data_IF_906208175269
#
_entry.id   IF_906208175269
#
_cell.length_a   1.000
_cell.length_b   1.000
_cell.length_c   1.000
_cell.angle_alpha   90.00
_cell.angle_beta   90.00
_cell.angle_gamma   90.00
#
_symmetry.space_group_name_H-M   'P 1'
#
loop_
_entity.id
_entity.type
_entity.pdbx_description
1 polymer ?
#
# COMPACT_ATOMS: atom_id res chain seq x y z
N UNK A 1 -1.37 -16.10 1.68
CA UNK A 1 -2.67 -17.10 1.74
C UNK A 1 -3.10 -17.17 3.10
N UNK A 2 -4.17 -17.36 2.42
CA UNK A 2 -4.87 -18.08 3.62
C UNK A 2 -4.48 -19.16 4.68
N UNK A 3 -4.14 -19.01 5.63
CA UNK A 3 -3.96 -20.66 6.59
C UNK A 3 -4.49 -20.93 7.62
N UNK A 4 -5.66 -22.06 7.34
CA UNK A 4 -7.02 -22.18 7.87
C UNK A 4 -6.34 -23.51 9.36
N UNK A 5 -5.31 -23.82 9.49
CA UNK A 5 -4.75 -24.40 10.46
C UNK A 5 -4.13 -23.78 11.71
N UNK A 6 -3.80 -22.21 11.31
CA UNK A 6 -3.90 -21.29 12.33
C UNK A 6 -5.29 -20.53 13.03
N UNK A 7 -6.02 -20.66 12.25
CA UNK A 7 -7.24 -19.95 12.81
C UNK A 7 -8.02 -21.02 13.75
N UNK A 8 -7.87 -20.28 15.31
CA UNK A 8 -8.66 -20.76 16.19
C UNK A 8 -10.32 -19.71 16.38
N UNK A 9 -11.09 -19.12 15.42
CA UNK A 9 -12.19 -18.60 15.28
C UNK A 9 -12.23 -18.09 16.96
N UNK A 10 -11.07 -17.07 17.22
CA UNK A 10 -11.14 -15.94 17.87
C UNK A 10 -11.89 -15.13 17.66
N UNK A 11 -12.13 -14.82 15.91
CA UNK A 11 -13.52 -13.63 15.78
C UNK A 11 -12.32 -12.12 15.84
N UNK A 12 -11.06 -11.99 15.99
CA UNK A 12 -10.60 -10.77 16.38
C UNK A 12 -10.35 -10.01 15.21
N UNK A 13 -10.26 -10.51 13.91
CA UNK A 13 -10.11 -10.04 12.65
C UNK A 13 -11.21 -9.31 12.56
N UNK A 14 -12.90 -9.71 12.85
CA UNK A 14 -13.58 -9.18 12.41
C UNK A 14 -14.15 -8.17 13.59
N UNK A 15 -14.03 -8.28 14.60
CA UNK A 15 -14.31 -7.83 15.79
C UNK A 15 -13.53 -6.33 16.05
N UNK A 16 -12.49 -6.70 15.59
CA UNK A 16 -11.66 -5.29 15.14
C UNK A 16 -11.98 -4.94 13.73
N UNK A 17 -12.45 -5.29 13.28
CA UNK A 17 -12.84 -4.19 11.38
C UNK A 17 -13.57 -3.14 11.65
N UNK A 18 -13.05 -1.89 11.41
CA UNK A 18 -13.31 -0.63 11.50
C UNK A 18 -14.54 -0.10 10.29
N UNK A 19 -14.80 -1.47 9.60
CA UNK A 19 -15.86 -1.52 8.17
C UNK A 19 -17.49 -1.78 8.57
N UNK A 20 -17.58 -2.87 9.39
CA UNK A 20 -18.54 -3.56 10.35
C UNK A 20 -18.23 -3.40 11.88
N UNK A 21 -19.60 -4.03 11.85
CA UNK A 21 -20.12 -3.36 14.03
C UNK A 21 -20.15 -5.02 14.04
N UNK A 22 -19.62 -5.75 13.92
CA UNK A 22 -19.55 -7.56 14.69
C UNK A 22 -19.56 -7.60 16.07
N UNK A 23 -20.32 -8.30 16.91
CA UNK A 23 -20.08 -8.67 17.78
C UNK A 23 -19.03 -9.89 17.85
N UNK A 24 -18.29 -10.57 18.65
CA UNK A 24 -17.55 -11.34 19.03
C UNK A 24 -18.50 -12.86 18.40
N UNK A 25 -19.39 -13.14 18.77
CA UNK A 25 -20.73 -14.11 17.73
C UNK A 25 -20.98 -14.01 16.63
N UNK A 26 -21.34 -13.04 16.12
CA UNK A 26 -21.35 -12.56 14.52
C UNK A 26 -20.16 -13.09 13.75
N UNK A 27 -19.22 -12.44 14.57
CA UNK A 27 -17.61 -12.44 13.82
C UNK A 27 -16.91 -13.57 13.89
N UNK A 28 -17.20 -14.74 14.81
CA UNK A 28 -17.02 -16.17 14.47
C UNK A 28 -17.83 -16.85 14.00
N UNK A 29 -19.03 -16.35 13.56
CA UNK A 29 -20.00 -16.93 12.75
C UNK A 29 -19.49 -16.65 11.79
N UNK A 30 -19.51 -15.75 11.11
CA UNK A 30 -18.89 -15.02 9.25
C UNK A 30 -17.29 -15.93 9.09
N UNK A 31 -16.68 -15.74 10.38
CA UNK A 31 -15.25 -17.20 9.97
C UNK A 31 -15.77 -18.25 9.28
N UNK A 32 -16.68 -18.92 10.16
CA UNK A 32 -17.36 -20.39 9.93
C UNK A 32 -17.83 -20.53 8.71
N UNK A 33 -18.46 -19.45 8.63
CA UNK A 33 -19.24 -19.20 6.75
C UNK A 33 -18.13 -19.41 6.34
N UNK A 34 -16.82 -18.35 6.34
CA UNK A 34 -15.80 -18.38 4.97
C UNK A 34 -15.35 -19.24 5.16
N UNK A 35 -14.91 -20.15 6.31
CA UNK A 35 -14.11 -21.37 5.97
C UNK A 35 -14.58 -22.66 5.30
N UNK A 36 -16.26 -22.54 5.48
CA UNK A 36 -17.36 -23.55 4.80
C UNK A 36 -17.36 -23.51 3.13
N UNK A 37 -16.53 -21.86 2.59
CA UNK A 37 -16.74 -21.76 1.11
C UNK A 37 -17.99 -20.79 1.15
N UNK A 38 -19.12 -20.69 1.94
CA UNK A 38 -20.24 -20.40 2.18
C UNK A 38 -20.21 -18.76 1.81
N UNK A 39 -21.50 -18.61 1.24
CA UNK A 39 -21.74 -16.75 1.06
C UNK A 39 -22.12 -16.20 2.83
N UNK A 40 -21.09 -14.86 2.83
CA UNK A 40 -21.08 -14.39 4.40
C UNK A 40 -21.30 -12.78 3.84
N UNK A 41 -22.04 -12.52 4.93
CA UNK A 41 -22.36 -11.14 5.00
C UNK A 41 -20.92 -10.43 4.42
N UNK A 42 -19.65 -10.37 5.45
CA UNK A 42 -18.72 -9.81 5.37
C UNK A 42 -17.77 -9.87 3.93
N UNK A 43 -18.53 -10.66 2.93
CA UNK A 43 -17.72 -10.62 1.40
C UNK A 43 -18.26 -9.19 0.66
N UNK A 44 -19.94 -8.88 1.02
CA UNK A 44 -20.38 -7.41 0.72
C UNK A 44 -19.89 -6.71 0.82
N UNK A 45 -19.50 -6.79 2.30
CA UNK A 45 -18.99 -5.29 3.18
C UNK A 45 -17.80 -5.27 3.65
N UNK A 46 -16.71 -5.96 3.15
CA UNK A 46 -15.38 -5.73 3.01
C UNK A 46 -14.93 -4.92 2.33
N UNK A 47 -13.94 -3.81 2.32
CA UNK A 47 -13.63 -2.66 1.94
C UNK A 47 -11.79 -2.87 1.24
N UNK A 48 -11.31 -4.56 1.72
CA UNK A 48 -10.35 -4.66 0.61
C UNK A 48 -8.68 -3.88 1.66
N UNK A 49 -9.09 -3.46 2.52
CA UNK A 49 -7.97 -2.51 3.09
C UNK A 49 -7.22 -3.64 4.12
N UNK A 50 -7.06 -5.09 4.29
CA UNK A 50 -6.09 -6.26 4.66
C UNK A 50 -6.01 -6.04 6.09
N UNK A 51 -6.37 -4.67 6.93
CA UNK A 51 -6.59 -5.26 8.21
C UNK A 51 -6.83 -6.46 9.35
N UNK A 52 -7.64 -6.94 8.63
CA UNK A 52 -7.78 -8.07 9.38
C UNK A 52 -6.54 -9.17 9.29
N UNK A 53 -5.54 -9.46 8.65
CA UNK A 53 -4.84 -10.44 8.46
C UNK A 53 -3.68 -9.53 9.70
N UNK A 54 -3.20 -8.40 9.70
CA UNK A 54 -2.73 -7.57 11.06
C UNK A 54 -3.38 -7.95 12.30
N UNK A 55 -4.92 -8.32 12.59
CA UNK A 55 -5.24 -7.88 13.60
C UNK A 55 -5.30 -9.55 13.73
N UNK A 56 -5.04 -10.68 13.48
CA UNK A 56 -5.02 -11.71 13.53
C UNK A 56 -3.80 -12.41 14.68
N UNK A 57 -4.02 -12.72 15.35
CA UNK A 57 -2.80 -12.99 16.47
C UNK A 57 -2.21 -14.23 16.34
N UNK A 58 -2.57 -15.00 15.34
CA UNK A 58 -2.07 -16.32 14.95
C UNK A 58 -1.65 -16.14 14.01
N UNK A 59 -2.07 -14.90 12.73
CA UNK A 59 -1.03 -15.07 11.28
C UNK A 59 -2.19 -15.90 10.40
N UNK A 60 -3.16 -16.44 10.76
CA UNK A 60 -4.16 -16.97 9.58
C UNK A 60 -3.97 -16.18 8.27
N UNK A 61 -4.19 -15.13 8.16
CA UNK A 61 -4.55 -14.01 7.07
C UNK A 61 -5.74 -14.20 6.99
N UNK A 62 -6.67 -13.86 7.04
CA UNK A 62 -8.24 -13.92 6.99
C UNK A 62 -8.78 -13.16 5.94
N UNK A 63 -7.85 -12.24 5.44
CA UNK A 63 -8.02 -11.42 4.36
C UNK A 63 -8.07 -11.88 3.19
N UNK A 64 -7.15 -12.97 2.84
CA UNK A 64 -6.74 -13.75 1.62
C UNK A 64 -7.96 -14.92 1.48
N UNK A 65 -8.93 -15.24 2.47
CA UNK A 65 -9.85 -16.12 2.77
C UNK A 65 -10.90 -15.14 1.88
N UNK A 66 -10.66 -14.12 2.72
CA UNK A 66 -12.27 -13.09 1.92
C UNK A 66 -12.06 -12.58 0.68
N UNK A 67 -10.98 -12.87 0.51
CA UNK A 67 -10.48 -11.88 -0.82
C UNK A 67 -10.88 -12.91 -1.83
N UNK A 68 -10.70 -13.93 -1.81
CA UNK A 68 -10.94 -15.30 -2.58
C UNK A 68 -12.20 -15.49 -2.90
N UNK A 69 -12.87 -15.68 -1.30
CA UNK A 69 -14.21 -15.45 -1.52
C UNK A 69 -15.37 -14.75 -2.11
N UNK A 70 -14.95 -13.58 -2.11
CA UNK A 70 -15.43 -12.16 -2.66
C UNK A 70 -15.16 -12.70 -4.50
N UNK A 71 -14.23 -12.95 -4.95
CA UNK A 71 -14.28 -13.07 -6.31
C UNK A 71 -14.92 -14.65 -6.56
N UNK A 72 -14.76 -15.79 -6.17
CA UNK A 72 -15.96 -16.97 -6.19
C UNK A 72 -17.30 -16.86 -5.94
N UNK A 73 -17.72 -15.80 -5.38
CA UNK A 73 -18.91 -15.43 -4.85
C UNK A 73 -19.84 -14.10 -5.72
N UNK A 74 -18.81 -13.59 -6.38
CA UNK A 74 -18.84 -11.92 -6.91
C UNK A 74 -19.63 -11.58 -6.31
N UNK A 75 -19.05 -11.10 -5.01
CA UNK A 75 -20.27 -10.13 -3.94
C UNK A 75 -19.99 -9.15 -4.46
N UNK A 76 -18.68 -8.64 -4.33
CA UNK A 76 -18.69 -6.84 -5.03
C UNK A 76 -18.87 -6.54 -6.31
N UNK A 77 -19.72 -5.67 -5.92
CA UNK A 77 -20.33 -4.93 -7.34
C UNK A 77 -19.76 -3.36 -7.74
N UNK A 78 -18.34 -4.53 -8.54
CA UNK A 78 -17.10 -3.69 -9.05
C UNK A 78 -18.03 -2.90 -10.17
N UNK A 79 -17.73 -1.61 -10.65
CA UNK A 79 -17.83 -1.22 -12.05
C UNK A 79 -16.98 -1.57 -12.90
N UNK A 80 -17.96 -1.67 -14.31
CA UNK A 80 -16.90 -2.22 -15.29
C UNK A 80 -16.12 -1.06 -15.78
N UNK A 81 -15.70 -0.14 -15.28
CA UNK A 81 -15.35 1.36 -16.06
C UNK A 81 -13.55 1.02 -14.64
N UNK A 82 -13.93 0.30 -13.62
CA UNK A 82 -12.81 0.20 -12.93
C UNK A 82 -12.19 -1.29 -13.28
N UNK A 83 -12.76 -2.37 -13.34
CA UNK A 83 -12.31 -3.66 -14.18
C UNK A 83 -11.13 -3.24 -15.20
N UNK A 84 -12.23 -2.02 -16.46
CA UNK A 84 -11.49 -1.65 -17.62
C UNK A 84 -9.85 -0.73 -16.90
N UNK A 85 -10.10 0.13 -15.80
CA UNK A 85 -8.73 0.46 -15.71
C UNK A 85 -8.12 -0.84 -14.89
N UNK A 86 -8.68 -1.81 -14.12
CA UNK A 86 -7.32 -2.68 -14.20
C UNK A 86 -6.37 -3.46 -15.03
N UNK A 87 -7.10 -3.60 -15.71
CA UNK A 87 -7.06 -4.44 -17.03
C UNK A 87 -5.92 -3.81 -18.06
N UNK A 88 -6.52 -2.32 -18.08
CA UNK A 88 -5.35 -1.37 -19.01
C UNK A 88 -4.24 -1.33 -18.74
N UNK A 89 -3.88 -1.63 -16.90
CA UNK A 89 -2.91 -1.60 -16.25
C UNK A 89 -1.53 -2.27 -16.76
N UNK A 90 -1.91 -3.86 -17.36
CA UNK A 90 -0.99 -4.86 -18.18
C UNK A 90 -0.93 -4.72 -19.49
N UNK A 91 -1.74 -3.60 -19.89
CA UNK A 91 -1.41 -3.02 -21.57
C UNK A 91 -0.53 -1.78 -21.76
N UNK A 92 -0.19 -0.91 -20.35
CA UNK A 92 0.23 0.39 -20.60
C UNK A 92 1.49 -0.10 -21.35
N UNK A 93 2.38 1.17 -22.21
CA UNK A 93 3.60 0.75 -22.84
C UNK A 93 4.28 0.94 -21.33
N UNK A 94 5.30 -0.15 -21.99
CA UNK A 94 6.67 -0.47 -20.57
C UNK A 94 8.10 -0.19 -21.22
N UNK A 95 8.94 0.06 -20.21
CA UNK A 95 10.03 0.97 -20.67
C UNK A 95 10.97 -0.16 -19.58
N UNK A 96 12.39 0.19 -20.14
CA UNK A 96 13.53 -0.17 -19.63
C UNK A 96 14.55 0.49 -19.64
N UNK A 97 14.90 1.32 -18.83
CA UNK A 97 15.35 2.83 -18.84
C UNK A 97 17.01 2.23 -18.45
N UNK A 98 18.26 1.47 -18.18
CA UNK A 98 19.29 1.41 -18.11
C UNK A 98 19.96 2.76 -17.27
N UNK A 99 20.37 2.26 -16.00
CA UNK A 99 21.10 3.44 -15.29
C UNK A 99 22.14 2.66 -15.15
N UNK A 100 22.82 3.20 -13.88
CA UNK A 100 24.40 2.92 -13.47
C UNK A 100 24.05 0.91 -12.59
N UNK A 101 24.50 0.09 -13.26
CA UNK A 101 24.53 -1.57 -12.73
C UNK A 101 24.96 -1.58 -11.51
N UNK A 102 26.16 -0.94 -10.67
CA UNK A 102 25.97 -0.56 -9.44
C UNK A 102 25.55 -0.07 -8.23
N UNK A 103 24.18 0.18 -8.85
CA UNK A 103 23.00 0.74 -7.91
C UNK A 103 21.83 -0.18 -8.08
N UNK A 104 20.95 -0.11 -7.34
CA UNK A 104 19.44 -1.25 -7.47
C UNK A 104 19.01 -0.52 -8.56
N UNK A 105 18.36 -1.27 -9.31
CA UNK A 105 17.24 -1.44 -9.93
C UNK A 105 15.88 -0.57 -9.46
N UNK A 106 15.25 0.29 -9.77
CA UNK A 106 13.75 0.77 -9.31
C UNK A 106 12.52 0.66 -10.60
N UNK A 107 12.03 -0.17 -9.73
CA UNK A 107 10.24 -0.69 -9.82
C UNK A 107 9.02 0.05 -9.78
N UNK A 108 8.96 0.99 -11.15
CA UNK A 108 7.61 2.04 -11.15
C UNK A 108 6.37 1.17 -10.73
N UNK A 109 6.63 -0.02 -11.50
CA UNK A 109 5.20 -0.43 -12.12
C UNK A 109 4.77 -0.04 -13.22
N UNK A 110 3.29 0.15 -12.78
CA UNK A 110 2.04 1.35 -13.74
C UNK A 110 1.64 2.44 -13.43
N UNK A 111 2.37 2.77 -11.96
CA UNK A 111 2.22 3.95 -10.98
C UNK A 111 3.21 5.19 -11.52
N UNK A 112 3.67 5.18 -12.64
CA UNK A 112 4.69 6.10 -13.08
C UNK A 112 3.45 7.75 -13.33
N UNK A 113 2.24 7.42 -14.42
CA UNK A 113 1.51 8.33 -14.69
C UNK A 113 1.18 9.10 -13.71
N UNK A 114 0.87 8.27 -12.63
CA UNK A 114 -0.01 9.10 -11.38
C UNK A 114 1.09 9.93 -10.49
N UNK A 115 2.53 9.81 -10.67
CA UNK A 115 3.41 10.48 -9.92
C UNK A 115 3.78 11.51 -10.40
N UNK A 116 3.76 12.56 -9.89
CA UNK A 116 5.12 14.25 -10.60
C UNK A 116 6.78 12.99 -10.30
N UNK A 117 7.18 13.81 -11.57
CA UNK A 117 8.48 14.21 -11.71
C UNK A 117 9.15 14.14 -10.28
N UNK A 118 8.91 15.05 -9.64
CA UNK A 118 9.67 15.27 -8.36
C UNK A 118 9.43 14.53 -7.27
N UNK A 119 8.65 13.14 -7.62
CA UNK A 119 8.60 11.58 -6.74
C UNK A 119 9.82 11.19 -6.75
N UNK A 120 10.33 11.06 -7.68
CA UNK A 120 11.64 9.92 -8.02
C UNK A 120 12.61 10.62 -8.58
N UNK A 121 12.58 12.13 -8.82
CA UNK A 121 13.49 12.79 -9.18
C UNK A 121 14.93 12.88 -8.25
N UNK A 122 15.92 13.49 -8.54
CA UNK A 122 17.07 13.96 -7.49
C UNK A 122 17.76 12.89 -7.32
N UNK A 123 19.15 13.32 -6.23
CA UNK A 123 20.19 12.15 -5.92
C UNK A 123 20.05 11.25 -5.80
N UNK A 124 19.20 10.74 -5.02
CA UNK A 124 18.61 9.58 -4.55
C UNK A 124 18.17 8.60 -5.54
N UNK A 125 17.51 8.89 -6.41
CA UNK A 125 17.29 8.33 -7.35
C UNK A 125 18.20 8.39 -9.03
N UNK A 126 18.98 9.23 -8.74
CA UNK A 126 19.71 9.76 -9.54
C UNK A 126 20.74 8.32 -10.63
N UNK A 127 20.30 8.19 -11.43
CA UNK A 127 21.11 7.13 -12.48
C UNK A 127 20.71 5.53 -12.29
N UNK A 128 20.02 5.28 -11.56
CA UNK A 128 19.15 3.99 -11.29
C UNK A 128 18.64 3.31 -12.75
N UNK A 129 18.80 2.24 -13.01
CA UNK A 129 17.87 1.47 -14.08
C UNK A 129 16.61 0.90 -13.67
N UNK A 130 15.38 1.88 -14.51
CA UNK A 130 14.45 1.97 -14.35
C UNK A 130 13.35 1.24 -14.95
N UNK A 131 12.73 0.17 -14.43
CA UNK A 131 11.32 -0.18 -15.34
C UNK A 131 10.02 0.08 -14.47
N UNK A 132 9.40 0.23 -16.16
CA UNK A 132 7.53 0.59 -15.35
C UNK A 132 6.69 -0.08 -17.03
N UNK A 133 5.78 -0.09 -16.20
CA UNK A 133 4.66 -0.09 -17.68
C UNK A 133 4.15 -1.69 -17.69
N UNK A 134 2.90 -2.18 -18.27
CA UNK A 134 2.32 -3.11 -18.10
C UNK A 134 2.86 -4.26 -17.86
N UNK A 135 4.37 -4.69 -18.73
CA UNK A 135 5.09 -5.97 -18.39
C UNK A 135 5.60 -6.09 -17.26
N UNK A 136 5.94 -5.35 -16.13
CA UNK A 136 6.31 -5.22 -15.07
C UNK A 136 4.59 -4.90 -14.23
N UNK A 137 3.69 -4.92 -14.41
CA UNK A 137 2.53 -5.11 -13.60
C UNK A 137 2.64 -6.08 -12.42
N UNK A 138 2.09 -5.60 -11.14
CA UNK A 138 2.36 -6.48 -9.77
C UNK A 138 1.07 -7.27 -9.96
N UNK A 139 0.08 -6.77 -10.45
CA UNK A 139 -1.62 -7.38 -10.50
C UNK A 139 -2.25 -7.73 -8.99
N UNK A 140 -1.02 -6.85 -8.09
CA UNK A 140 -1.79 -6.84 -6.53
C UNK A 140 -2.99 -6.35 -6.76
N UNK A 141 -3.39 -4.86 -7.39
CA UNK A 141 -4.24 -4.18 -7.76
C UNK A 141 -5.65 -4.87 -7.35
N UNK A 142 -5.49 -5.92 -8.39
CA UNK A 142 -7.28 -6.53 -8.29
C UNK A 142 -7.52 -7.55 -7.02
N UNK A 143 -6.37 -7.85 -6.17
CA UNK A 143 -7.23 -7.94 -5.01
C UNK A 143 -7.92 -6.50 -3.96
N UNK A 144 -7.63 -5.40 -4.63
CA UNK A 144 -8.58 -4.40 -3.96
C UNK A 144 -9.64 -4.51 -5.03
N UNK A 145 -9.91 -5.23 -5.54
CA UNK A 145 -11.43 -5.71 -5.89
C UNK A 145 -11.93 -6.28 -6.14
N UNK A 146 -11.36 -7.06 -5.22
CA UNK A 146 -12.43 -8.84 -4.36
C UNK A 146 -11.93 -9.58 -5.53
N UNK A 147 -10.65 -9.73 -6.33
CA UNK A 147 -10.06 -10.73 -7.14
C UNK A 147 -8.41 -11.13 -6.69
N UNK A 148 -8.44 -12.10 -6.19
CA UNK A 148 -6.96 -12.61 -6.16
C UNK A 148 -6.33 -13.64 -7.45
N UNK A 149 -7.44 -14.28 -8.24
CA UNK A 149 -6.79 -14.92 -9.40
C UNK A 149 -5.70 -14.44 -10.38
N UNK A 150 -5.80 -12.85 -10.77
CA UNK A 150 -5.14 -12.32 -11.62
C UNK A 150 -3.72 -12.44 -10.87
N UNK A 151 -3.71 -11.79 -9.93
CA UNK A 151 -2.43 -11.92 -9.04
C UNK A 151 -1.93 -13.04 -9.39
N UNK A 152 -2.32 -14.37 -8.64
CA UNK A 152 -1.71 -15.92 -8.73
C UNK A 152 -1.13 -16.40 -9.94
N UNK A 153 -1.95 -16.08 -11.08
CA UNK A 153 -2.16 -16.41 -13.11
C UNK A 153 -0.90 -15.64 -13.16
N UNK A 154 -0.39 -14.29 -12.84
CA UNK A 154 0.60 -13.92 -13.48
C UNK A 154 2.02 -13.60 -12.33
N UNK A 155 1.92 -14.37 -11.03
CA UNK A 155 2.75 -13.81 -10.13
C UNK A 155 4.58 -14.68 -11.24
N UNK A 156 4.46 -15.45 -11.66
CA UNK A 156 5.96 -16.27 -12.10
C UNK A 156 5.85 -15.30 -13.14
N UNK A 157 5.37 -14.70 -14.30
CA UNK A 157 5.83 -13.80 -15.42
C UNK A 157 6.01 -12.53 -14.81
N UNK A 158 5.36 -12.26 -13.86
CA UNK A 158 6.01 -10.83 -13.36
C UNK A 158 7.51 -11.30 -11.91
N UNK A 159 7.65 -12.09 -11.59
CA UNK A 159 9.24 -12.34 -11.12
C UNK A 159 10.00 -12.50 -12.72
N UNK A 160 9.56 -13.40 -13.32
CA UNK A 160 10.86 -13.58 -14.31
C UNK A 160 11.00 -12.35 -15.63
N UNK A 161 10.13 -11.32 -15.29
CA UNK A 161 10.22 -10.04 -15.55
C UNK A 161 11.07 -9.24 -15.53
N UNK A 162 10.89 -9.37 -14.23
CA UNK A 162 11.87 -8.55 -13.33
C UNK A 162 13.58 -9.12 -13.36
N UNK A 163 13.12 -10.34 -13.17
CA UNK A 163 14.97 -11.24 -12.99
C UNK A 163 15.35 -11.22 -14.31
N UNK A 164 14.66 -10.86 -15.20
CA UNK A 164 15.04 -10.30 -16.89
C UNK A 164 15.99 -9.10 -16.52
N UNK A 165 15.68 -8.08 -15.85
CA UNK A 165 16.63 -6.60 -15.73
C UNK A 165 17.93 -7.34 -14.85
N UNK A 166 18.70 -8.00 -14.74
CA UNK A 166 19.92 -8.21 -14.35
C UNK A 166 20.43 -8.07 -12.87
N UNK A 167 19.48 -6.95 -12.27
CA UNK A 167 19.93 -6.66 -11.09
C UNK A 167 19.65 -7.85 -9.72
N UNK A 168 20.45 -7.11 -9.00
CA UNK A 168 20.82 -7.72 -7.99
C UNK A 168 20.15 -7.78 -6.89
N UNK A 169 19.47 -6.18 -6.75
CA UNK A 169 18.53 -5.55 -5.98
C UNK A 169 17.58 -4.66 -6.30
N UNK A 170 16.29 -4.96 -6.24
CA UNK A 170 15.30 -3.87 -6.55
C UNK A 170 14.44 -3.50 -5.96
N UNK A 171 14.67 -2.15 -6.09
CA UNK A 171 14.06 -1.20 -5.39
C UNK A 171 12.37 -0.78 -5.47
N UNK A 172 11.19 -1.40 -4.75
CA UNK A 172 10.08 -1.20 -5.22
C UNK A 172 9.33 -0.27 -4.65
N UNK A 173 8.55 1.00 -5.65
CA UNK A 173 8.16 2.04 -5.33
C UNK A 173 7.04 2.38 -5.03
N UNK A 174 6.55 0.93 -5.33
CA UNK A 174 5.03 1.17 -4.87
C UNK A 174 4.78 -0.52 -4.30
N UNK A 175 3.82 0.06 -2.82
CA UNK A 175 3.59 -0.84 -1.81
C UNK A 175 3.13 -2.36 -1.90
N UNK A 176 2.08 -2.06 -2.84
CA UNK A 176 1.51 -3.27 -3.75
C UNK A 176 2.35 -4.26 -4.31
N UNK A 177 3.63 -3.45 -5.09
CA UNK A 177 4.62 -4.15 -5.64
C UNK A 177 5.35 -5.58 -4.44
N UNK A 178 5.87 -4.48 -3.63
CA UNK A 178 6.37 -5.26 -2.49
C UNK A 178 5.89 -6.19 -1.64
N UNK A 179 4.46 -6.28 -1.65
CA UNK A 179 3.69 -7.14 -1.12
C UNK A 179 3.32 -7.75 -2.09
N UNK A 180 3.15 -7.81 -3.12
CA UNK A 180 3.27 -9.35 -4.52
C UNK A 180 4.49 -9.98 -3.62
N UNK A 181 5.66 -9.30 -4.00
CA UNK A 181 6.73 -9.86 -3.79
C UNK A 181 7.25 -10.73 -2.18
N UNK A 182 6.37 -10.37 -1.16
CA UNK A 182 6.60 -10.89 0.01
C UNK A 182 5.41 -12.23 -0.17
N UNK A 183 4.76 -12.69 -0.71
CA UNK A 183 3.90 -13.95 -1.28
C UNK A 183 3.97 -14.55 -1.85
N UNK A 184 5.58 -14.19 -2.66
CA UNK A 184 5.64 -15.76 -3.51
C UNK A 184 6.04 -16.48 -3.25
N UNK A 185 6.63 -16.90 -1.71
CA UNK A 185 6.82 -18.17 -1.15
C UNK A 185 5.85 -18.91 -0.99
N UNK A 186 4.44 -18.33 -0.37
CA UNK A 186 2.97 -18.56 -0.20
C UNK A 186 2.74 -19.68 -1.61
N UNK A 187 3.51 -18.90 -2.65
CA UNK A 187 2.62 -19.53 -4.11
C UNK A 187 4.14 -20.50 -4.82
N UNK A 188 5.12 -20.85 -4.12
CA UNK A 188 6.42 -21.77 -4.18
C UNK A 188 7.04 -21.26 -5.24
N UNK A 189 6.93 -19.78 -5.25
CA UNK A 189 8.10 -18.73 -6.16
C UNK A 189 9.25 -18.31 -5.60
N UNK A 190 10.20 -18.95 -6.27
CA UNK A 190 11.74 -18.46 -5.68
C UNK A 190 11.69 -16.51 -6.31
N UNK A 191 12.14 -15.88 -5.54
CA UNK A 191 13.01 -14.63 -6.14
C UNK A 191 14.10 -14.33 -6.09
N UNK A 192 14.86 -14.41 -7.64
CA UNK A 192 15.97 -14.36 -8.07
C UNK A 192 17.03 -13.14 -7.19
N UNK A 193 16.47 -12.12 -6.73
CA UNK A 193 16.48 -11.12 -6.59
C UNK A 193 16.62 -10.55 -5.19
N UNK A 194 17.26 -9.45 -4.22
CA UNK A 194 16.76 -8.99 -3.18
C UNK A 194 15.97 -7.77 -3.55
N UNK A 195 14.45 -8.06 -2.79
CA UNK A 195 13.45 -6.96 -2.68
C UNK A 195 14.05 -5.92 -1.90
N UNK A 196 13.79 -4.47 -2.32
CA UNK A 196 13.93 -3.56 -1.21
C UNK A 196 12.60 -2.92 -1.43
N UNK A 197 12.03 -2.32 0.20
CA UNK A 197 11.16 -1.70 -0.19
C UNK A 197 11.43 -0.33 0.00
N UNK A 198 10.28 0.79 -0.46
CA UNK A 198 11.18 2.24 -0.98
C UNK A 198 11.32 3.12 0.08
N UNK A 199 10.87 2.74 1.78
CA UNK A 199 11.08 3.18 2.49
C UNK A 199 12.46 2.99 3.43
N UNK A 200 12.72 1.65 3.33
CA UNK A 200 14.30 0.70 3.51
C UNK A 200 15.02 1.82 2.87
N UNK A 201 14.49 1.69 1.18
CA UNK A 201 15.87 2.49 0.81
C UNK A 201 16.23 3.51 0.59
N UNK A 202 14.52 4.33 1.01
CA UNK A 202 15.22 5.72 1.76
C UNK A 202 15.98 6.47 2.73
N UNK A 203 15.33 5.38 4.03
CA UNK A 203 16.02 5.23 5.15
C UNK A 203 17.54 5.15 5.02
N UNK A 204 18.03 3.83 4.32
CA UNK A 204 19.29 3.88 4.10
C UNK A 204 19.97 4.95 3.70
N UNK A 205 19.88 5.75 2.60
CA UNK A 205 20.34 6.94 1.61
C UNK A 205 19.92 7.90 3.04
N UNK A 206 19.36 8.05 3.18
CA UNK A 206 19.07 9.22 4.22
C UNK A 206 20.25 9.21 5.36
N UNK A 207 19.77 7.77 6.21
CA UNK A 207 21.40 7.81 6.79
C UNK A 207 22.65 7.65 6.62
N UNK A 208 22.98 7.55 4.78
CA UNK A 208 24.35 7.21 4.39
C UNK A 208 24.59 8.93 4.43
N UNK A 209 23.77 9.47 4.27
CA UNK A 209 23.88 11.21 3.89
C UNK A 209 23.69 12.24 4.52
N UNK A 210 23.72 11.90 6.47
CA UNK A 210 23.19 12.48 7.43
C UNK A 210 23.44 13.37 7.56
N UNK A 211 24.78 14.16 6.96
CA UNK A 211 25.55 15.28 7.29
C UNK A 211 24.83 16.32 5.71
N UNK A 212 24.03 16.09 5.01
CA UNK A 212 23.38 16.48 3.98
C UNK A 212 22.06 16.98 4.31
N UNK A 213 21.20 16.29 5.55
CA UNK A 213 19.96 15.99 5.99
C UNK A 213 19.46 17.22 6.94
N UNK A 214 18.79 18.00 6.34
CA UNK A 214 18.20 19.21 7.03
C UNK A 214 16.60 18.90 7.52
N UNK A 215 16.93 19.08 8.69
CA UNK A 215 15.53 18.69 9.94
C UNK A 215 14.56 19.48 9.34
N UNK A 216 13.40 19.44 9.16
CA UNK A 216 12.52 19.75 8.66
C UNK A 216 11.53 20.55 9.29
N UNK A 217 11.31 20.04 10.72
CA UNK A 217 10.57 20.62 11.91
C UNK A 217 9.11 20.63 11.56
N UNK A 218 8.37 20.04 11.23
CA UNK A 218 7.05 19.64 10.81
C UNK A 218 6.26 18.78 11.38
N UNK A 219 5.26 19.40 11.94
CA UNK A 219 3.97 17.76 12.23
C UNK A 219 3.16 17.36 11.06
N UNK A 220 3.49 15.63 10.86
CA UNK A 220 2.80 15.14 9.64
C UNK A 220 2.08 14.49 10.15
N UNK A 221 0.75 13.88 9.63
CA UNK A 221 -0.11 13.03 9.64
C UNK A 221 0.46 12.12 8.48
N UNK A 222 0.58 10.45 8.71
CA UNK A 222 1.04 9.31 7.64
C UNK A 222 -0.26 8.63 7.34
N UNK A 223 -0.51 8.82 5.88
CA UNK A 223 -1.84 7.69 4.97
C UNK A 223 -0.93 6.79 4.87
N UNK A 224 -1.03 5.42 6.11
CA UNK A 224 -0.42 4.17 5.92
C UNK A 224 -1.41 3.36 4.19
N UNK A 225 -0.64 3.21 3.61
CA UNK A 225 -1.17 2.43 3.05
C UNK A 225 -2.21 0.68 2.88
N UNK A 226 -3.07 0.10 2.47
CA UNK A 226 -3.16 -0.85 2.89
C UNK A 226 -2.30 -2.08 2.66
N UNK A 227 -1.68 -1.94 1.63
CA UNK A 227 -0.46 -3.19 0.99
C UNK A 227 0.56 -2.93 2.07
N UNK A 228 0.71 -1.92 2.68
CA UNK A 228 1.93 -2.41 3.89
C UNK A 228 1.39 -2.79 4.86
N UNK A 229 0.41 -3.14 5.22
CA UNK A 229 -0.19 -4.47 6.15
C UNK A 229 0.28 -6.34 5.87
N UNK A 230 1.46 -6.15 4.62
CA UNK A 230 1.81 -7.33 4.39
C UNK A 230 3.17 -7.28 4.76
N UNK A 231 3.63 -5.65 5.19
CA UNK A 231 5.27 -5.64 5.63
C UNK A 231 4.91 -4.87 6.78
N UNK A 232 4.19 -5.18 8.10
CA UNK A 232 4.63 -4.81 9.24
C UNK A 232 5.63 -4.35 9.69
N UNK A 233 6.67 -4.57 9.55
CA UNK A 233 7.96 -4.71 10.06
C UNK A 233 8.56 -3.16 9.19
N UNK A 234 7.88 -2.59 8.42
CA UNK A 234 7.74 -0.91 7.64
C UNK A 234 8.04 0.14 8.52
N UNK A 235 7.01 -0.05 9.27
CA UNK A 235 6.39 0.88 10.30
C UNK A 235 7.76 1.11 10.78
N UNK A 236 8.58 0.36 11.81
CA UNK A 236 9.50 0.97 12.83
C UNK A 236 10.32 1.69 11.56
N UNK A 237 10.71 1.08 10.50
CA UNK A 237 11.92 1.36 9.31
C UNK A 237 11.24 3.37 8.92
N UNK A 238 10.35 3.43 8.99
CA UNK A 238 9.03 4.75 8.50
C UNK A 238 9.98 5.55 9.94
N UNK A 239 9.06 4.84 11.03
CA UNK A 239 8.89 5.85 12.16
C UNK A 239 10.79 6.40 11.94
N UNK A 240 11.97 5.46 11.73
CA UNK A 240 13.70 6.07 11.97
C UNK A 240 13.66 6.98 10.96
N UNK A 241 13.16 6.63 9.60
CA UNK A 241 13.45 7.83 8.56
C UNK A 241 12.72 9.08 9.35
N UNK A 242 11.62 9.10 10.11
CA UNK A 242 10.95 10.15 9.83
C UNK A 242 11.88 11.04 11.13
N UNK A 243 12.30 9.85 12.19
CA UNK A 243 13.59 11.11 13.26
C UNK A 243 14.23 11.38 12.33
N UNK A 244 14.97 10.83 11.37
CA UNK A 244 16.56 10.94 10.26
C UNK A 244 16.10 12.98 10.38
N UNK A 245 14.81 12.62 9.11
CA UNK A 245 14.07 13.98 8.71
C UNK A 245 14.03 14.93 9.48
N UNK A 246 13.69 15.01 11.20
CA UNK A 246 13.21 15.58 11.57
C UNK A 246 11.64 16.18 11.46
N UNK A 247 11.16 15.19 11.14
CA UNK A 247 9.18 15.13 11.58
C UNK A 247 8.40 14.76 12.39
N UNK A 248 7.86 14.85 12.98
CA UNK A 248 6.73 14.75 14.18
C UNK A 248 5.49 13.85 13.22
N UNK A 249 5.59 12.78 13.47
CA UNK A 249 4.66 12.28 13.17
C UNK A 249 3.53 12.32 14.39
N UNK A 250 2.32 12.66 14.27
CA UNK A 250 1.23 13.17 15.01
C UNK A 250 0.45 12.05 15.50
N UNK A 251 0.46 12.09 17.05
CA UNK A 251 -0.47 11.04 17.46
C UNK A 251 -2.30 11.57 16.76
N UNK A 252 -2.66 10.28 16.44
CA UNK A 252 -3.77 10.23 16.18
C UNK A 252 -4.75 8.87 16.17
N UNK A 253 -6.00 9.06 15.61
CA UNK A 253 -6.95 8.18 15.99
C UNK A 253 -6.47 7.00 14.58
N UNK A 254 -6.59 7.32 13.55
CA UNK A 254 -6.57 6.66 12.54
C UNK A 254 -4.97 6.49 12.02
N UNK A 255 -4.23 5.87 12.60
CA UNK A 255 -2.96 5.80 12.62
C UNK A 255 -2.34 4.22 13.13
N UNK A 256 -0.96 3.40 12.44
CA UNK A 256 -0.50 2.74 12.50
C UNK A 256 -1.75 1.45 12.46
N UNK A 257 -1.59 0.64 12.85
CA UNK A 257 -2.94 -0.36 12.55
C UNK A 257 -4.01 -0.21 12.94
N UNK A 258 -4.56 0.88 13.04
CA UNK A 258 -5.94 1.48 13.37
C UNK A 258 -5.90 2.59 12.30
N UNK A 259 -5.19 2.61 11.30
CA UNK A 259 -4.72 3.54 9.83
C UNK A 259 -6.22 2.99 9.12
N UNK A 260 -7.22 3.88 8.11
CA UNK A 260 -7.78 3.65 7.48
C UNK A 260 -7.86 3.63 6.23
N UNK A 261 -8.23 2.75 5.43
CA UNK A 261 -7.92 2.85 3.88
C UNK A 261 -8.34 3.81 3.12
N UNK A 262 -7.33 4.89 2.42
CA UNK A 262 -8.12 5.98 1.74
C UNK A 262 -9.65 6.28 0.55
N UNK A 263 -10.16 4.77 0.91
CA UNK A 263 -11.43 4.63 -0.12
C UNK A 263 -11.46 5.09 -1.14
N UNK A 264 -10.39 5.09 -2.00
CA UNK A 264 -10.18 5.86 -3.25
C UNK A 264 -11.31 4.76 -4.33
N UNK A 265 -11.71 3.51 -4.40
CA UNK A 265 -12.21 3.03 -5.30
C UNK A 265 -13.72 2.57 -4.81
N UNK A 266 -13.83 2.23 -3.22
CA UNK A 266 -15.07 2.04 -2.54
C UNK A 266 -15.83 3.44 -2.46
N UNK A 267 -15.14 4.35 -1.97
CA UNK A 267 -16.07 5.99 -2.27
C UNK A 267 -17.06 6.05 -3.24
N UNK A 268 -16.76 5.74 -4.54
CA UNK A 268 -17.47 5.33 -5.59
C UNK A 268 -18.76 4.00 -5.89
N UNK A 269 -18.48 3.39 -5.09
CA UNK A 269 -19.31 1.89 -4.64
C UNK A 269 -19.97 1.98 -3.84
N UNK A 270 -20.07 2.20 -2.71
CA UNK A 270 -20.30 2.98 -1.55
C UNK A 270 -20.37 4.08 -0.76
N UNK A 271 -20.37 5.20 -1.71
CA UNK A 271 -20.16 6.89 -1.55
C UNK A 271 -20.99 6.75 -0.22
N UNK A 272 -22.00 6.40 0.37
CA UNK A 272 -22.48 7.07 1.96
C UNK A 272 -21.97 6.53 2.93
N UNK A 273 -21.21 5.43 2.64
CA UNK A 273 -20.42 4.44 3.67
C UNK A 273 -19.15 5.11 3.97
N UNK A 274 -18.46 5.54 2.68
CA UNK A 274 -16.83 5.90 2.48
C UNK A 274 -16.62 6.86 2.64
N UNK A 275 -17.22 8.07 2.13
CA UNK A 275 -17.12 9.34 2.42
C UNK A 275 -16.80 10.18 3.54
N UNK A 276 -17.76 9.60 4.71
CA UNK A 276 -17.94 9.84 5.49
C UNK A 276 -16.46 9.56 6.43
N UNK A 277 -16.27 7.76 6.41
CA UNK A 277 -15.15 7.73 6.79
C UNK A 277 -12.91 8.24 6.51
N UNK A 278 -13.28 8.71 4.88
CA UNK A 278 -12.27 9.19 4.55
C UNK A 278 -12.35 10.71 5.21
N UNK A 279 -13.04 11.59 4.91
CA UNK A 279 -13.70 12.97 5.91
C UNK A 279 -13.04 12.70 7.25
N UNK A 280 -13.51 11.55 7.91
CA UNK A 280 -13.12 11.37 9.57
C UNK A 280 -11.65 11.24 9.48
N UNK A 281 -11.09 10.55 8.82
CA UNK A 281 -9.71 10.18 8.80
C UNK A 281 -8.78 11.49 8.51
N UNK A 282 -9.16 12.28 7.32
CA UNK A 282 -8.65 13.98 7.21
C UNK A 282 -8.97 14.55 8.25
N UNK A 283 -10.20 14.81 8.96
CA UNK A 283 -10.57 15.49 10.26
C UNK A 283 -9.66 15.22 11.28
N UNK A 284 -9.56 14.05 11.78
CA UNK A 284 -8.24 13.63 12.62
C UNK A 284 -7.00 13.81 12.65
N UNK A 285 -7.00 13.88 11.45
CA UNK A 285 -5.17 14.12 10.87
C UNK A 285 -5.26 15.56 11.35
N UNK A 286 -6.17 16.66 10.85
CA UNK A 286 -6.47 17.80 10.98
C UNK A 286 -6.07 18.62 12.18
N UNK A 287 -7.33 17.74 13.21
CA UNK A 287 -7.49 17.96 14.51
C UNK A 287 -6.22 17.90 15.91
N UNK A 288 -5.33 17.25 14.90
CA UNK A 288 -3.94 16.33 15.61
C UNK A 288 -2.70 17.38 15.27
N UNK A 289 -3.43 18.47 14.21
CA UNK A 289 -2.59 19.51 14.41
C UNK A 289 -1.19 19.60 12.76
N UNK A 290 -1.80 18.67 12.17
CA UNK A 290 -0.76 18.13 10.98
C UNK A 290 -0.35 19.09 10.13
N UNK A 291 0.88 19.58 9.94
CA UNK A 291 0.72 20.69 8.52
C UNK A 291 0.72 19.94 6.98
N UNK A 292 1.07 18.76 7.11
CA UNK A 292 1.26 17.81 6.18
C UNK A 292 0.51 16.58 5.91
N UNK A 293 -0.06 16.26 5.06
CA UNK A 293 -0.62 14.46 5.14
C UNK A 293 0.26 14.08 3.91
N UNK A 294 1.16 12.97 4.53
CA UNK A 294 2.27 12.17 3.99
C UNK A 294 1.52 10.86 3.15
N UNK A 295 2.08 10.67 1.89
CA UNK A 295 1.43 10.05 1.17
C UNK A 295 2.69 8.80 0.62
N UNK A 296 2.39 7.42 1.10
CA UNK A 296 3.27 6.22 0.01
C UNK A 296 2.85 6.24 -1.13
N UNK A 297 1.11 5.80 -1.25
CA UNK A 297 0.75 5.20 -2.08
C UNK A 297 0.22 6.64 -3.37
N UNK A 298 0.46 6.45 -4.54
CA UNK A 298 -0.55 7.55 -4.93
C UNK A 298 -1.86 7.49 -5.59
N UNK A 299 -2.08 6.28 -5.42
CA UNK A 299 -3.17 5.95 -5.17
C UNK A 299 -4.02 6.54 -4.18
N UNK A 300 -3.48 6.61 -3.09
CA UNK A 300 -4.17 6.97 -1.60
C UNK A 300 -3.84 8.80 -1.41
N UNK A 301 -2.95 9.26 -2.71
CA UNK A 301 -2.81 10.64 -2.63
C UNK A 301 -4.36 10.98 -3.13
N UNK A 302 -4.38 10.65 -4.61
CA UNK A 302 -5.12 10.86 -5.64
C UNK A 302 -6.59 11.01 -4.75
N UNK A 303 -6.67 10.18 -3.88
CA UNK A 303 -8.43 9.97 -3.06
C UNK A 303 -7.79 11.37 -1.88
N UNK A 304 -6.71 11.37 -1.54
CA UNK A 304 -7.04 12.23 -0.03
C UNK A 304 -6.62 13.79 -0.16
N UNK A 305 -6.07 14.46 -1.55
CA UNK A 305 -5.02 15.28 -1.28
C UNK A 305 -6.13 16.39 -1.31
N UNK A 306 -7.02 16.05 -1.64
CA UNK A 306 -8.09 17.26 -2.15
C UNK A 306 -8.75 17.75 -0.49
N UNK A 307 -9.36 16.70 -0.27
CA UNK A 307 -10.20 16.72 1.34
C UNK A 307 -8.76 17.22 2.61
N UNK A 308 -7.32 16.69 2.51
CA UNK A 308 -6.08 17.24 3.26
C UNK A 308 -6.12 18.64 3.20
N UNK A 309 -5.84 19.08 1.66
CA UNK A 309 -5.97 20.78 0.87
C UNK A 309 -6.93 21.41 1.93
N UNK A 310 -8.09 20.95 1.70
CA UNK A 310 -9.39 21.65 1.97
C UNK A 310 -9.54 22.05 3.79
N UNK A 311 -8.46 21.36 4.12
CA UNK A 311 -8.51 21.40 5.43
C UNK A 311 -7.18 22.12 6.22
N UNK A 312 -6.36 22.42 5.18
CA UNK A 312 -5.01 23.16 5.07
C UNK A 312 -3.92 22.27 5.08
N UNK A 313 -4.00 21.58 5.50
CA UNK A 313 -2.92 20.18 4.87
C UNK A 313 -1.84 20.16 3.74
N UNK A 314 -0.93 20.09 3.28
CA UNK A 314 0.22 20.01 2.39
C UNK A 314 0.10 18.14 1.95
N UNK A 315 -0.70 18.34 0.85
CA UNK A 315 -0.68 16.69 0.36
C UNK A 315 0.57 16.72 -0.09
N UNK A 316 1.89 15.53 0.75
CA UNK A 316 2.78 15.59 0.12
C UNK A 316 3.40 13.77 0.17
N UNK A 317 3.92 13.48 -1.29
CA UNK A 317 4.62 11.69 -1.52
C UNK A 317 5.94 11.97 -0.36
N UNK A 318 5.84 10.55 -0.06
CA UNK A 318 6.97 10.10 0.94
C UNK A 318 8.18 10.69 0.31
N UNK A 319 8.82 9.76 -0.77
CA UNK A 319 9.69 10.34 -1.09
C UNK A 319 10.24 11.96 -1.86
N UNK A 320 8.91 12.81 -1.77
CA UNK A 320 9.25 14.10 -1.90
C UNK A 320 9.71 14.80 -0.54
N UNK A 321 8.97 14.28 0.46
CA UNK A 321 9.11 14.46 1.68
C UNK A 321 11.01 14.60 2.17
N UNK A 322 11.39 13.16 2.04
CA UNK A 322 12.84 12.99 1.75
C UNK A 322 13.61 13.51 1.27
N UNK A 323 13.05 14.27 -0.10
CA UNK A 323 14.22 15.09 -0.74
C UNK A 323 14.00 17.11 -0.43
N UNK A 324 13.16 16.83 0.35
CA UNK A 324 13.25 18.63 0.76
C UNK A 324 13.76 18.31 1.99
N UNK A 325 14.39 17.11 3.19
CA UNK A 325 14.97 16.86 3.72
C UNK A 325 16.42 17.03 3.38
N UNK A 326 16.57 16.85 2.41
CA UNK A 326 17.92 16.76 1.21
C UNK A 326 18.19 18.08 0.97
N UNK A 327 17.35 18.90 0.87
CA UNK A 327 17.51 20.45 0.28
C UNK A 327 16.95 20.71 -0.72
N UNK A 328 16.54 19.56 -1.68
CA UNK A 328 16.19 19.48 -3.43
C UNK A 328 14.74 19.87 -3.77
N UNK A 329 13.91 20.02 -2.77
CA UNK A 329 12.62 20.80 -2.95
C UNK A 329 12.52 21.85 -1.59
N UNK A 330 11.63 22.55 -1.86
CA UNK A 330 11.29 23.40 -0.80
C UNK A 330 10.08 22.70 -0.20
N UNK A 331 9.45 22.76 0.91
CA UNK A 331 8.09 22.41 2.07
C UNK A 331 6.90 23.41 0.87
N UNK A 332 6.37 22.37 0.83
CA UNK A 332 4.90 23.14 -0.03
C UNK A 332 4.63 24.68 0.72
N UNK A 333 4.38 25.77 0.10
CA UNK A 333 3.86 27.00 1.11
C UNK A 333 2.65 27.00 1.28
#
# INVERSE_FOLDING_TARGET
>A
MWHAENCDLCGDCLVRCQYVDYDRVKAVQQIKQLMAGKPAEILELCITCVACNEYCPTAANPFDLINRLQEVHKSLPIPEKSRKFMDAGGTMPSALIKGDDSKPALSMCVMEPFISNDAVGGRMFEDMTVVKGGEYFCYLGYVHIGMDSPLIENARGFIDKLAGIEAKEIVFFHPDCYAMISKMPDYGIEVPFKAIHIIEYMRNYLKAHSDEVVPLNRKIAYQRPCASRYSGEIETILDEMFDLIGVERVARKYDRESAQCCGSLFSRIYPDRIKPMMEANVEDASKAGAEAMVFLCPLCMGALARPAGEKGMKPVLLSQLARMALGELPFPA
#
